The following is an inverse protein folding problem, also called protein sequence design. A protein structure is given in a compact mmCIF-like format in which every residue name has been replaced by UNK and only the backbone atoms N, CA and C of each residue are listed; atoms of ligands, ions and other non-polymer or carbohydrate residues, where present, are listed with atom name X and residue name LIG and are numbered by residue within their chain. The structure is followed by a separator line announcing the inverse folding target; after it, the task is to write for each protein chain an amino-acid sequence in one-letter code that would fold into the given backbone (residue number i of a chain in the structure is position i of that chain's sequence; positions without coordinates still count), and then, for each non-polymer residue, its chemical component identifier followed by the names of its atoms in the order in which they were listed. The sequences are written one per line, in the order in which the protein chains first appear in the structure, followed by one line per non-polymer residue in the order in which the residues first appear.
data_IF_510197317421
#
_entry.id   IF_510197317421
#
_cell.length_a   1.000
_cell.length_b   1.000
_cell.length_c   1.000
_cell.angle_alpha   90.00
_cell.angle_beta   90.00
_cell.angle_gamma   90.00
#
_symmetry.space_group_name_H-M   'P 1'
#
loop_
_entity.id
_entity.type
_entity.pdbx_description
1 polymer ?
#
# COMPACT_ATOMS: atom_id res chain seq x y z
N UNK A 1 61.20 -41.96 -17.11
CA UNK A 1 60.51 -40.50 -17.43
C UNK A 1 59.99 -39.69 -16.90
N UNK A 2 59.97 -38.79 -15.91
CA UNK A 2 59.28 -38.20 -15.43
C UNK A 2 57.66 -38.02 -15.49
N UNK A 3 57.13 -38.24 -15.13
CA UNK A 3 55.90 -37.78 -15.64
C UNK A 3 55.16 -36.25 -15.17
N UNK A 4 54.99 -35.13 -15.86
CA UNK A 4 54.86 -33.71 -15.07
C UNK A 4 53.50 -33.70 -14.27
N UNK A 5 53.84 -33.58 -12.93
CA UNK A 5 53.12 -33.18 -12.24
C UNK A 5 51.49 -31.96 -11.84
N UNK A 6 50.57 -32.40 -12.69
CA UNK A 6 49.76 -31.28 -13.09
C UNK A 6 48.90 -30.85 -11.90
N UNK A 7 49.03 -31.13 -10.98
CA UNK A 7 48.67 -30.68 -9.25
C UNK A 7 48.60 -29.33 -8.79
N UNK A 8 49.25 -28.15 -9.67
CA UNK A 8 49.55 -27.00 -9.45
C UNK A 8 48.89 -25.99 -10.08
N UNK A 9 47.97 -26.13 -11.10
CA UNK A 9 47.06 -25.54 -11.68
C UNK A 9 45.28 -25.52 -10.42
N UNK A 10 45.10 -25.76 -9.22
CA UNK A 10 43.89 -26.03 -9.07
C UNK A 10 44.24 -25.24 -7.18
N UNK A 11 45.16 -23.86 -7.46
CA UNK A 11 44.74 -22.73 -6.38
C UNK A 11 43.58 -21.93 -6.64
N UNK A 12 43.27 -22.14 -5.95
CA UNK A 12 42.04 -21.54 -5.39
C UNK A 12 42.13 -19.66 -5.50
N UNK A 13 41.18 -19.04 -6.13
CA UNK A 13 40.44 -18.09 -5.62
C UNK A 13 38.92 -17.67 -6.01
N UNK A 14 38.41 -17.23 -4.57
CA UNK A 14 37.36 -16.97 -4.66
C UNK A 14 37.31 -15.61 -5.70
N UNK A 15 37.15 -15.74 -6.68
CA UNK A 15 36.71 -14.87 -7.91
C UNK A 15 35.24 -15.53 -8.85
N UNK A 16 35.07 -16.63 -8.47
CA UNK A 16 34.07 -17.44 -9.11
C UNK A 16 32.94 -16.52 -9.29
N UNK A 17 32.64 -15.78 -8.60
CA UNK A 17 31.34 -14.96 -9.28
C UNK A 17 32.01 -13.69 -10.39
N UNK A 18 32.84 -13.02 -9.73
CA UNK A 18 33.54 -11.91 -10.69
C UNK A 18 34.47 -12.37 -11.59
N UNK A 19 35.17 -13.42 -11.79
CA UNK A 19 35.67 -13.42 -13.18
C UNK A 19 34.76 -14.39 -13.86
N UNK A 20 33.92 -15.10 -13.56
CA UNK A 20 32.40 -15.40 -14.42
C UNK A 20 31.77 -14.59 -15.16
N UNK A 21 31.69 -13.35 -13.86
CA UNK A 21 31.06 -12.14 -14.66
C UNK A 21 31.74 -11.11 -15.69
N UNK A 22 33.10 -11.02 -15.64
CA UNK A 22 33.67 -10.62 -16.62
C UNK A 22 33.93 -11.34 -17.89
N UNK A 23 33.81 -12.32 -17.76
CA UNK A 23 34.21 -13.38 -19.25
C UNK A 23 32.46 -13.12 -19.58
N UNK A 24 31.62 -13.53 -18.85
CA UNK A 24 30.15 -12.81 -19.17
C UNK A 24 30.17 -11.67 -19.78
N UNK A 25 30.80 -10.46 -19.53
CA UNK A 25 30.51 -9.17 -20.00
C UNK A 25 31.42 -9.27 -21.42
N UNK A 26 32.60 -9.88 -21.14
CA UNK A 26 33.69 -10.05 -22.25
C UNK A 26 32.94 -10.79 -23.55
N UNK A 27 31.87 -11.80 -23.21
CA UNK A 27 31.19 -12.39 -24.77
C UNK A 27 30.21 -11.65 -24.71
N UNK A 28 29.73 -10.88 -24.03
CA UNK A 28 28.88 -9.85 -24.80
C UNK A 28 29.64 -8.58 -25.45
N UNK A 29 30.73 -8.13 -24.88
CA UNK A 29 31.32 -7.19 -25.83
C UNK A 29 31.38 -7.77 -27.16
N UNK A 30 31.91 -8.89 -27.57
CA UNK A 30 31.90 -9.49 -29.05
C UNK A 30 30.89 -9.29 -29.53
N UNK A 31 29.49 -9.29 -28.78
CA UNK A 31 27.64 -9.85 -29.76
C UNK A 31 27.91 -7.74 -29.98
N UNK A 32 28.33 -6.93 -28.87
CA UNK A 32 28.02 -5.53 -29.36
C UNK A 32 28.99 -4.87 -30.37
N UNK A 33 29.87 -5.64 -30.81
CA UNK A 33 30.80 -5.83 -32.13
C UNK A 33 30.43 -6.00 -33.28
N UNK A 34 29.75 -7.01 -33.00
CA UNK A 34 28.59 -7.81 -34.30
C UNK A 34 27.48 -7.31 -35.11
N UNK A 35 26.53 -6.90 -34.11
CA UNK A 35 25.35 -6.50 -34.34
C UNK A 35 24.96 -4.55 -34.15
N UNK A 36 25.88 -3.82 -33.88
CA UNK A 36 25.24 -2.94 -33.17
C UNK A 36 25.66 -1.95 -33.80
N UNK A 37 24.27 -1.08 -34.68
CA UNK A 37 24.34 -0.21 -35.40
C UNK A 37 25.34 0.88 -35.39
N UNK A 38 25.56 1.51 -34.02
CA UNK A 38 26.05 2.30 -33.80
C UNK A 38 27.43 2.17 -33.43
N UNK A 39 28.04 1.11 -34.00
CA UNK A 39 29.75 0.62 -34.49
C UNK A 39 30.56 1.31 -35.00
N UNK A 40 29.47 2.44 -36.09
CA UNK A 40 30.51 2.93 -36.86
C UNK A 40 31.15 4.28 -36.04
N UNK A 41 31.18 4.32 -34.92
CA UNK A 41 31.88 5.59 -34.85
C UNK A 41 32.87 5.28 -34.07
N UNK A 42 34.45 5.61 -34.31
CA UNK A 42 35.52 5.06 -33.12
C UNK A 42 35.61 4.55 -31.64
N UNK A 43 35.88 3.04 -31.50
CA UNK A 43 36.00 2.55 -30.21
C UNK A 43 35.62 3.60 -29.30
N UNK A 44 36.94 4.76 -29.27
CA UNK A 44 36.99 5.82 -27.59
C UNK A 44 35.94 6.56 -27.72
N UNK A 45 34.68 6.62 -29.09
CA UNK A 45 33.27 7.33 -28.97
C UNK A 45 32.40 6.77 -27.70
N UNK A 46 32.54 5.13 -27.52
CA UNK A 46 31.65 4.23 -26.95
C UNK A 46 32.09 4.67 -25.97
N UNK A 47 32.83 4.56 -25.21
CA UNK A 47 33.72 4.73 -23.90
C UNK A 47 32.63 6.50 -23.28
N UNK A 48 32.81 7.15 -24.01
CA UNK A 48 32.39 8.69 -23.98
C UNK A 48 30.79 8.22 -23.93
N UNK A 49 30.34 7.89 -24.82
CA UNK A 49 28.79 7.42 -24.67
C UNK A 49 28.33 6.92 -23.52
N UNK A 50 28.76 5.55 -23.42
CA UNK A 50 28.67 4.74 -22.30
C UNK A 50 28.97 5.51 -20.71
N UNK A 51 29.74 6.28 -20.17
CA UNK A 51 30.08 7.28 -19.59
C UNK A 51 28.81 8.18 -19.50
N UNK A 52 28.36 8.77 -20.69
CA UNK A 52 27.18 10.24 -20.34
C UNK A 52 26.21 9.15 -20.38
N UNK A 53 25.90 7.80 -20.48
CA UNK A 53 24.90 7.36 -20.35
C UNK A 53 24.65 6.54 -18.72
N UNK A 54 25.88 6.48 -18.35
CA UNK A 54 26.19 6.07 -16.47
C UNK A 54 26.14 7.50 -16.17
N UNK A 55 26.35 8.65 -16.34
CA UNK A 55 26.32 9.90 -15.72
C UNK A 55 24.73 10.06 -15.68
N UNK A 56 24.37 10.08 -16.75
CA UNK A 56 22.55 10.48 -16.74
C UNK A 56 21.82 9.49 -15.63
N UNK A 57 21.87 8.02 -15.66
CA UNK A 57 21.57 7.13 -14.83
C UNK A 57 21.68 7.41 -13.52
N UNK A 58 23.43 7.57 -13.35
CA UNK A 58 23.88 7.65 -12.05
C UNK A 58 23.44 9.17 -11.44
N UNK A 59 22.82 10.41 -11.94
CA UNK A 59 22.45 11.13 -12.03
C UNK A 59 20.77 11.08 -11.43
N UNK A 60 20.01 10.21 -12.69
CA UNK A 60 18.68 9.80 -12.32
C UNK A 60 18.97 9.12 -11.09
N UNK A 61 19.22 8.17 -10.58
CA UNK A 61 19.12 7.39 -9.68
C UNK A 61 20.02 8.04 -8.06
N UNK A 62 20.42 8.81 -8.77
CA UNK A 62 20.64 9.80 -7.41
C UNK A 62 19.46 11.30 -6.82
N UNK A 63 19.24 11.52 -8.03
CA UNK A 63 18.09 12.60 -7.93
C UNK A 63 17.08 11.49 -7.97
N UNK A 64 16.36 10.34 -7.68
CA UNK A 64 15.46 9.66 -7.75
C UNK A 64 15.67 9.92 -5.88
N UNK A 65 17.07 9.02 -5.33
CA UNK A 65 17.34 8.92 -4.05
C UNK A 65 16.92 9.80 -2.88
N UNK A 66 17.22 11.51 -3.61
CA UNK A 66 17.38 12.48 -2.58
C UNK A 66 15.63 12.94 -2.77
N UNK A 67 15.24 12.90 -4.40
CA UNK A 67 13.63 13.35 -4.29
C UNK A 67 12.64 12.85 -4.44
N UNK A 68 13.05 11.13 -4.07
CA UNK A 68 12.14 10.82 -4.11
C UNK A 68 11.26 10.29 -3.01
N UNK A 69 12.24 10.50 -1.81
CA UNK A 69 11.36 10.20 -0.47
C UNK A 69 10.89 11.07 0.25
N UNK A 70 11.59 12.67 -0.02
CA UNK A 70 10.37 13.97 0.26
C UNK A 70 9.16 13.79 -0.74
N UNK A 71 8.74 13.06 -1.51
CA UNK A 71 7.56 13.01 -2.42
C UNK A 71 6.67 11.77 -2.08
N UNK A 72 7.68 10.88 -1.44
CA UNK A 72 6.94 9.84 -0.99
C UNK A 72 6.10 10.20 0.85
N UNK A 73 7.18 10.53 1.56
CA UNK A 73 6.39 11.09 2.37
C UNK A 73 5.29 11.76 2.43
N UNK A 74 4.66 12.89 1.57
CA UNK A 74 3.66 13.35 1.20
C UNK A 74 2.63 13.06 0.96
N UNK A 75 2.96 11.89 -0.01
CA UNK A 75 1.58 10.65 -0.53
C UNK A 75 1.61 9.78 0.80
N UNK A 76 2.31 9.36 1.62
CA UNK A 76 2.17 8.53 2.95
C UNK A 76 1.46 8.93 3.80
N UNK A 77 1.70 10.52 3.82
CA UNK A 77 1.10 11.18 4.94
C UNK A 77 -0.82 11.17 4.49
N UNK A 78 -0.95 11.64 3.23
CA UNK A 78 -2.16 12.02 2.60
C UNK A 78 -2.93 10.58 2.66
N UNK A 79 -2.17 9.16 2.18
CA UNK A 79 -3.05 7.69 2.41
C UNK A 79 -3.26 7.30 4.00
N UNK A 80 -2.10 7.66 4.89
CA UNK A 80 -2.65 7.37 6.55
C UNK A 80 -3.78 8.23 6.75
N UNK A 81 -3.73 9.59 5.94
CA UNK A 81 -5.36 10.18 5.94
C UNK A 81 -6.47 9.16 5.53
N UNK A 82 -6.23 8.83 4.98
CA UNK A 82 -7.57 8.75 4.39
C UNK A 82 -7.66 6.93 4.68
N UNK A 83 -6.53 6.51 4.87
CA UNK A 83 -6.92 5.10 6.20
C UNK A 83 -7.73 5.39 6.95
N UNK A 84 -7.04 6.31 8.44
CA UNK A 84 -7.50 6.50 9.37
C UNK A 84 -8.50 7.36 9.38
N UNK A 85 -8.84 8.43 8.42
CA UNK A 85 -10.19 9.22 8.41
C UNK A 85 -11.24 7.91 7.83
N UNK A 86 -10.77 6.99 7.05
CA UNK A 86 -12.14 5.81 6.72
C UNK A 86 -12.50 5.42 7.74
N UNK A 87 -11.73 5.11 8.95
CA UNK A 87 -11.95 3.90 10.22
C UNK A 87 -12.67 5.13 11.28
N UNK A 88 -12.30 6.15 11.21
CA UNK A 88 -12.80 7.28 12.34
C UNK A 88 -14.39 7.93 11.67
N UNK A 89 -14.77 7.64 10.57
CA UNK A 89 -15.91 7.82 9.47
C UNK A 89 -16.95 6.92 10.02
N UNK A 90 -16.34 5.58 9.83
CA UNK A 90 -16.93 4.49 10.09
C UNK A 90 -17.31 4.00 11.38
N UNK A 91 -16.63 4.31 11.95
CA UNK A 91 -16.67 4.33 13.46
C UNK A 91 -17.59 4.93 14.21
N UNK A 92 -17.42 6.69 13.62
CA UNK A 92 -18.33 7.27 14.05
C UNK A 92 -20.13 7.33 13.50
N UNK A 93 -20.32 6.58 12.44
CA UNK A 93 -21.36 6.17 11.98
C UNK A 93 -22.11 4.73 12.54
N UNK A 94 -21.31 3.73 12.90
CA UNK A 94 -21.65 3.37 13.23
C UNK A 94 -22.13 3.47 15.15
N UNK A 95 -21.09 4.23 16.26
CA UNK A 95 -21.55 4.60 17.42
C UNK A 95 -22.78 5.59 17.09
N UNK A 96 -22.69 6.27 16.02
CA UNK A 96 -23.95 7.20 15.74
C UNK A 96 -25.57 6.37 15.93
N UNK A 97 -25.06 5.59 14.79
CA UNK A 97 -26.56 4.49 14.74
C UNK A 97 -27.16 3.68 15.57
N UNK A 98 -25.74 2.80 16.57
CA UNK A 98 -26.45 2.39 18.04
C UNK A 98 -26.88 3.14 18.46
N UNK A 99 -26.41 4.44 18.91
CA UNK A 99 -26.48 5.28 20.02
C UNK A 99 -28.20 6.11 18.97
N UNK A 100 -28.34 6.09 18.31
CA UNK A 100 -29.81 6.55 17.61
C UNK A 100 -30.71 5.01 17.57
N UNK A 101 -30.32 3.82 17.33
CA UNK A 101 -31.62 2.69 17.43
C UNK A 101 -31.17 2.52 19.54
N UNK A 102 -30.56 2.66 20.31
CA UNK A 102 -30.97 2.50 21.56
C UNK A 102 -31.76 3.20 22.28
N UNK A 103 -31.87 4.87 21.68
CA UNK A 103 -32.39 5.85 22.18
C UNK A 103 -34.09 5.90 21.53
N UNK A 104 -34.11 5.23 20.46
CA UNK A 104 -35.46 5.12 19.45
C UNK A 104 -36.59 4.07 20.37
N UNK A 105 -35.08 2.59 20.80
CA UNK A 105 -36.10 1.62 21.71
C UNK A 105 -36.06 2.11 22.91
N UNK A 106 -35.05 2.98 23.26
CA UNK A 106 -35.98 3.58 25.10
C UNK A 106 -37.42 4.52 24.71
N UNK A 107 -37.28 4.90 23.56
CA UNK A 107 -38.43 5.56 23.54
C UNK A 107 -40.01 4.80 22.78
N UNK A 108 -39.73 3.76 22.35
CA UNK A 108 -40.51 2.77 21.69
C UNK A 108 -40.94 2.13 23.25
N UNK A 109 -40.43 1.63 24.12
CA UNK A 109 -40.48 1.52 25.39
C UNK A 109 -41.34 2.10 26.51
N UNK A 110 -41.19 3.39 26.60
CA UNK A 110 -41.80 3.87 27.22
C UNK A 110 -43.34 4.43 26.47
N UNK A 111 -43.00 4.21 25.45
CA UNK A 111 -44.64 4.66 24.58
C UNK A 111 -45.54 3.73 24.80
N UNK A 112 -44.99 2.44 24.64
CA UNK A 112 -45.77 0.58 24.81
C UNK A 112 -46.27 1.04 26.29
N UNK A 113 -45.17 1.61 27.35
CA UNK A 113 -45.74 1.61 28.63
C UNK A 113 -47.14 2.28 28.55
N UNK A 114 -46.77 3.32 28.39
CA UNK A 114 -47.68 4.63 28.12
C UNK A 114 -49.16 4.26 27.75
N UNK A 115 -49.25 3.68 26.37
CA UNK A 115 -50.24 3.37 25.82
C UNK A 115 -50.84 1.97 26.85
N UNK A 116 -50.29 1.24 27.54
CA UNK A 116 -50.67 0.11 28.21
C UNK A 116 -51.12 0.61 29.36
N UNK A 117 -51.03 1.59 30.21
CA UNK A 117 -51.71 2.19 30.80
C UNK A 117 -52.79 3.23 31.25
N UNK A 118 -52.60 4.21 29.81
CA UNK A 118 -53.73 4.95 29.41
C UNK A 118 -54.73 4.12 28.74
N UNK A 119 -54.76 3.61 28.20
CA UNK A 119 -55.99 2.82 27.37
C UNK A 119 -56.87 2.10 28.34
N UNK A 120 -56.30 1.30 29.17
CA UNK A 120 -57.26 0.92 30.49
C UNK A 120 -57.76 2.05 31.22
N UNK A 121 -57.12 3.38 31.63
CA UNK A 121 -57.51 4.16 32.67
C UNK A 121 -59.03 4.85 31.73
N UNK A 122 -58.42 5.14 30.56
CA UNK A 122 -59.90 5.81 29.61
C UNK A 122 -60.80 4.84 29.55
N UNK A 123 -60.88 3.83 29.18
CA UNK A 123 -62.00 2.99 28.98
C UNK A 123 -62.99 3.15 30.32
N UNK A 124 -62.22 2.78 31.44
CA UNK A 124 -62.54 2.82 32.75
C UNK A 124 -63.45 3.84 33.15
N UNK A 125 -63.03 5.21 32.65
CA UNK A 125 -63.42 6.85 33.23
C UNK A 125 -64.57 7.05 32.35
N UNK A 126 -64.06 6.54 30.28
CA UNK A 126 -65.62 6.91 29.91
C UNK A 126 -66.77 5.58 30.56
N UNK A 127 -66.67 4.47 30.79
CA UNK A 127 -67.74 3.80 31.45
C UNK A 127 -67.90 4.14 32.54
N UNK A 128 -67.67 4.79 33.47
CA UNK A 128 -68.55 5.77 34.46
C UNK A 128 -68.41 6.45 33.87
N UNK A 129 -68.42 7.67 33.16
CA UNK A 129 -69.54 8.74 32.34
C UNK A 129 -70.57 8.38 31.93
N UNK A 130 -70.19 7.06 31.40
CA UNK A 130 -71.77 6.66 30.81
C UNK A 130 -72.74 6.10 31.74
N UNK A 131 -72.26 5.63 33.07
CA UNK A 131 -73.17 4.74 33.92
C UNK A 131 -73.69 6.44 34.71
N UNK A 132 -73.00 7.45 34.74
CA UNK A 132 -73.23 8.79 35.71
C UNK A 132 -75.01 9.27 34.67
N UNK A 133 -74.57 9.27 33.00
CA UNK A 133 -75.80 10.09 32.10
C UNK A 133 -76.96 9.04 31.71
N UNK A 134 -77.21 7.54 32.59
CA UNK A 134 -78.25 6.81 32.55
C UNK A 134 -79.17 7.30 34.68
N UNK A 135 -78.49 8.26 34.84
CA UNK A 135 -78.82 8.53 36.26
C UNK A 135 -79.83 9.75 36.54
#
# INVERSE_FOLDING_TARGET
MPVPDYAKVAKEGKGSHLSSFVRWVQLKKYQYEVTFSLYMLTPTEKFIFNLILFLLVSMLVTAATLYLPNHVVVIYHRICYYISGEFAYKTSTNLSGEALTLAADGLRITADAVDSVVTPTLRVVESARETLKEL
#
